data_IF_147052836459
#
_entry.id   IF_147052836459
#
_cell.length_a   1.000
_cell.length_b   1.000
_cell.length_c   1.000
_cell.angle_alpha   90.00
_cell.angle_beta   90.00
_cell.angle_gamma   90.00
#
_symmetry.space_group_name_H-M   'P 1'
#
loop_
_entity.id
_entity.type
_entity.pdbx_description
1 polymer ?
#
# COMPACT_ATOMS: atom_id res chain seq x y z
N UNK A 1 9.15 -18.65 -31.81
CA UNK A 1 9.60 -17.61 -30.64
C UNK A 1 11.12 -18.46 -30.31
N UNK A 2 11.87 -17.00 -29.69
CA UNK A 2 13.39 -17.65 -29.60
C UNK A 2 14.12 -18.39 -28.52
N UNK A 3 15.18 -19.14 -28.43
CA UNK A 3 15.63 -19.77 -27.36
C UNK A 3 16.85 -18.10 -26.75
N UNK A 4 17.22 -18.70 -25.55
CA UNK A 4 18.28 -17.71 -24.91
C UNK A 4 19.13 -17.33 -25.50
N UNK A 5 19.46 -18.09 -26.23
CA UNK A 5 20.61 -18.25 -27.83
C UNK A 5 20.45 -17.32 -28.38
N UNK A 6 19.49 -16.81 -28.70
CA UNK A 6 19.23 -15.60 -29.85
C UNK A 6 19.69 -14.56 -29.94
N UNK A 7 20.19 -14.02 -28.81
CA UNK A 7 21.34 -12.57 -28.74
C UNK A 7 22.62 -13.04 -28.93
N UNK A 8 23.76 -14.30 -29.20
CA UNK A 8 24.38 -14.57 -29.78
C UNK A 8 24.48 -15.04 -31.01
N UNK A 9 23.04 -15.69 -31.60
CA UNK A 9 22.37 -15.66 -32.99
C UNK A 9 22.22 -14.71 -33.85
N UNK A 10 21.58 -13.68 -33.43
CA UNK A 10 21.32 -12.33 -34.08
C UNK A 10 23.25 -11.89 -34.50
N UNK A 11 24.32 -11.99 -33.24
CA UNK A 11 25.44 -11.15 -33.65
C UNK A 11 26.32 -12.23 -34.50
N UNK A 12 25.82 -13.74 -34.49
CA UNK A 12 26.81 -14.49 -35.75
C UNK A 12 25.95 -14.00 -37.28
N UNK A 13 24.83 -13.88 -36.85
CA UNK A 13 23.75 -13.76 -38.41
C UNK A 13 24.48 -12.30 -39.15
N UNK A 14 24.79 -11.27 -38.00
CA UNK A 14 25.02 -9.90 -38.71
C UNK A 14 26.65 -9.77 -38.49
N UNK A 15 27.51 -10.99 -38.81
CA UNK A 15 28.75 -11.06 -38.88
C UNK A 15 29.27 -11.83 -39.96
N UNK A 16 28.07 -13.17 -40.06
CA UNK A 16 27.70 -13.45 -41.56
C UNK A 16 27.70 -12.42 -42.85
N UNK A 17 26.41 -11.81 -42.72
CA UNK A 17 25.82 -10.70 -43.32
C UNK A 17 27.56 -9.72 -44.17
N UNK A 18 27.72 -9.39 -42.73
CA UNK A 18 29.26 -8.04 -42.86
C UNK A 18 30.24 -9.29 -43.92
N UNK A 19 30.42 -10.41 -43.30
CA UNK A 19 31.37 -11.08 -43.99
C UNK A 19 31.07 -11.63 -45.54
N UNK A 20 30.04 -11.96 -46.05
CA UNK A 20 29.23 -12.39 -46.99
C UNK A 20 29.43 -10.95 -47.88
N UNK A 21 28.84 -9.83 -47.47
CA UNK A 21 28.89 -8.42 -48.12
C UNK A 21 30.14 -7.74 -49.10
N UNK A 22 31.34 -8.07 -47.48
CA UNK A 22 32.40 -8.11 -48.01
C UNK A 22 33.38 -8.65 -49.23
N UNK A 23 33.25 -9.93 -48.86
CA UNK A 23 33.29 -11.30 -49.89
C UNK A 23 32.71 -10.51 -51.27
N UNK A 24 31.54 -10.46 -51.68
CA UNK A 24 31.01 -10.04 -52.92
C UNK A 24 31.38 -8.76 -53.49
N UNK A 25 31.49 -8.11 -53.02
CA UNK A 25 32.10 -6.87 -53.39
C UNK A 25 34.15 -6.48 -53.21
N UNK A 26 34.33 -7.73 -53.39
CA UNK A 26 35.28 -7.91 -53.62
C UNK A 26 36.57 -7.17 -52.82
N UNK A 27 36.19 -6.77 -51.77
CA UNK A 27 37.20 -5.85 -50.59
C UNK A 27 38.53 -6.22 -50.62
N UNK A 28 38.66 -7.59 -50.15
CA UNK A 28 39.94 -8.25 -50.27
C UNK A 28 40.93 -8.12 -51.08
N UNK A 29 40.58 -8.42 -52.33
CA UNK A 29 41.13 -7.55 -53.52
C UNK A 29 41.86 -5.82 -53.62
N UNK A 30 40.18 -5.82 -53.64
CA UNK A 30 40.54 -4.46 -53.34
C UNK A 30 41.81 -3.73 -52.17
N UNK A 31 41.74 -4.42 -51.09
CA UNK A 31 42.42 -3.21 -50.45
C UNK A 31 43.95 -4.29 -50.13
N UNK A 32 44.01 -5.28 -51.12
CA UNK A 32 45.06 -6.36 -51.30
C UNK A 32 45.34 -6.88 -49.86
N UNK A 33 44.75 -6.51 -49.04
CA UNK A 33 44.43 -7.43 -47.41
C UNK A 33 43.30 -8.27 -47.21
N UNK A 34 43.89 -9.36 -46.31
CA UNK A 34 42.42 -10.14 -45.49
C UNK A 34 41.48 -9.56 -44.67
N UNK A 35 40.31 -9.33 -44.73
CA UNK A 35 39.92 -8.50 -43.86
C UNK A 35 39.02 -9.53 -43.01
N UNK A 36 39.11 -9.73 -41.77
CA UNK A 36 38.69 -10.39 -40.72
C UNK A 36 37.19 -9.77 -40.11
N UNK A 37 36.72 -10.40 -39.46
CA UNK A 37 35.17 -9.55 -38.81
C UNK A 37 35.46 -10.65 -37.64
N UNK A 38 35.45 -9.78 -36.16
CA UNK A 38 35.58 -10.18 -34.84
C UNK A 38 34.29 -9.49 -34.41
N UNK A 39 33.61 -10.53 -33.47
CA UNK A 39 32.95 -10.09 -32.55
C UNK A 39 33.33 -9.72 -30.66
N UNK A 40 34.52 -9.12 -30.78
CA UNK A 40 34.93 -9.01 -29.23
C UNK A 40 34.95 -8.16 -28.90
N UNK A 41 35.16 -7.83 -27.70
CA UNK A 41 35.37 -6.51 -26.90
C UNK A 41 36.87 -5.82 -26.84
N UNK A 42 36.29 -4.52 -27.63
CA UNK A 42 37.63 -3.64 -28.42
C UNK A 42 38.81 -3.81 -27.67
N UNK A 43 39.14 -3.88 -26.48
CA UNK A 43 40.03 -3.96 -25.56
C UNK A 43 40.77 -5.12 -25.72
N UNK A 44 40.49 -6.50 -26.27
CA UNK A 44 41.03 -7.52 -26.51
C UNK A 44 41.64 -7.58 -28.12
N UNK A 45 41.38 -6.30 -28.76
CA UNK A 45 41.97 -6.50 -29.99
C UNK A 45 43.64 -5.84 -30.19
N UNK A 46 44.24 -6.61 -30.50
CA UNK A 46 45.84 -6.15 -30.12
C UNK A 46 46.13 -5.16 -31.22
N UNK A 47 46.56 -3.93 -31.32
CA UNK A 47 46.76 -3.23 -32.03
C UNK A 47 48.42 -3.12 -32.61
N UNK A 48 49.24 -3.94 -32.84
CA UNK A 48 50.27 -3.54 -32.93
C UNK A 48 50.81 -3.39 -34.79
N UNK A 49 51.82 -2.59 -34.42
CA UNK A 49 52.51 -2.26 -35.96
C UNK A 49 52.64 -3.24 -36.86
N UNK A 50 53.23 -4.30 -36.08
CA UNK A 50 54.12 -5.05 -37.35
C UNK A 50 52.98 -6.81 -37.20
N UNK A 51 51.75 -6.54 -36.53
CA UNK A 51 50.96 -7.68 -37.20
C UNK A 51 49.63 -6.79 -36.99
N UNK A 52 49.63 -5.60 -37.68
CA UNK A 52 48.72 -5.06 -38.59
C UNK A 52 47.45 -5.66 -38.99
N UNK A 53 46.21 -5.82 -38.99
CA UNK A 53 45.33 -6.24 -39.60
C UNK A 53 43.84 -5.30 -40.22
N UNK A 54 43.31 -5.55 -41.34
CA UNK A 54 42.00 -4.68 -41.59
C UNK A 54 41.19 -5.15 -41.20
N UNK A 55 40.54 -5.02 -40.20
CA UNK A 55 39.66 -5.90 -39.57
C UNK A 55 38.36 -5.06 -39.08
N UNK A 56 37.04 -5.11 -39.08
CA UNK A 56 36.05 -4.73 -38.57
C UNK A 56 35.50 -5.45 -37.59
N UNK A 57 35.21 -4.80 -35.86
CA UNK A 57 35.20 -5.60 -34.88
C UNK A 57 32.95 -4.87 -34.86
N UNK A 58 32.57 -6.27 -34.71
CA UNK A 58 31.26 -5.80 -34.25
C UNK A 58 30.92 -5.97 -32.24
N UNK A 59 30.65 -5.17 -31.86
CA UNK A 59 30.85 -5.26 -30.22
C UNK A 59 28.73 -4.90 -30.05
N UNK A 60 28.63 -5.75 -29.32
CA UNK A 60 27.60 -5.38 -28.38
C UNK A 60 27.27 -4.30 -27.32
N UNK A 61 27.09 -3.28 -26.98
CA UNK A 61 27.73 -2.66 -26.04
C UNK A 61 26.25 -2.28 -24.98
N UNK A 62 25.61 -2.80 -25.26
CA UNK A 62 24.33 -2.23 -24.60
C UNK A 62 22.89 -3.14 -24.64
N UNK A 63 22.14 -3.82 -23.94
CA UNK A 63 21.04 -4.36 -24.54
C UNK A 63 19.86 -3.81 -23.54
N UNK A 64 18.41 -3.16 -23.98
CA UNK A 64 17.90 -2.54 -23.07
C UNK A 64 16.35 -3.45 -23.72
N UNK A 65 15.47 -3.50 -22.98
CA UNK A 65 13.60 -3.67 -23.29
C UNK A 65 13.44 -3.02 -24.27
N UNK A 66 12.35 -4.20 -25.00
CA UNK A 66 12.02 -3.10 -25.90
C UNK A 66 10.86 -2.36 -25.48
N UNK A 67 10.55 -0.99 -25.90
CA UNK A 67 9.18 0.08 -25.69
C UNK A 67 7.93 -0.55 -26.07
N UNK A 68 7.53 -1.24 -27.36
CA UNK A 68 6.52 -1.78 -28.06
C UNK A 68 6.35 -2.88 -27.39
N UNK A 69 7.21 -3.98 -27.19
CA UNK A 69 6.59 -5.32 -26.68
C UNK A 69 6.53 -5.63 -24.96
N UNK A 70 7.61 -4.50 -24.22
CA UNK A 70 7.26 -4.59 -22.71
C UNK A 70 6.23 -5.04 -21.89
N UNK A 71 4.92 -4.33 -22.39
CA UNK A 71 3.92 -3.96 -21.73
C UNK A 71 2.99 -5.16 -22.16
N UNK A 72 3.78 -6.70 -22.70
CA UNK A 72 2.86 -7.65 -23.93
C UNK A 72 2.18 -8.54 -22.44
N UNK A 73 2.82 -8.90 -21.27
CA UNK A 73 2.95 -9.40 -19.99
C UNK A 73 3.68 -9.80 -19.31
N UNK A 74 3.46 -10.05 -17.67
CA UNK A 74 3.99 -10.20 -17.03
C UNK A 74 3.75 -12.04 -16.68
N UNK A 75 4.89 -13.13 -16.43
CA UNK A 75 4.90 -14.61 -16.14
C UNK A 75 3.55 -14.72 -14.86
N UNK A 76 2.56 -15.10 -15.09
CA UNK A 76 2.02 -15.31 -14.42
C UNK A 76 1.56 -16.86 -13.78
N UNK A 77 1.23 -16.83 -12.65
CA UNK A 77 0.93 -18.14 -11.91
C UNK A 77 -0.25 -18.48 -11.45
N UNK A 78 -0.49 -19.37 -11.17
CA UNK A 78 -2.06 -20.07 -10.27
C UNK A 78 -2.15 -19.78 -8.55
N UNK A 79 -2.74 -20.33 -7.95
CA UNK A 79 -2.74 -20.41 -6.22
C UNK A 79 -1.72 -21.20 -6.21
N UNK A 80 -1.83 -22.30 -6.70
CA UNK A 80 -0.60 -23.42 -6.24
C UNK A 80 0.92 -23.42 -7.08
N UNK A 81 0.77 -22.22 -7.76
CA UNK A 81 2.70 -22.03 -7.99
C UNK A 81 2.74 -22.10 -9.40
N UNK A 82 1.58 -22.94 -10.09
CA UNK A 82 1.96 -23.41 -11.19
C UNK A 82 1.93 -22.50 -12.53
N UNK A 83 2.30 -22.37 -13.64
CA UNK A 83 2.70 -21.66 -14.99
C UNK A 83 1.44 -21.29 -15.49
N UNK A 84 0.84 -20.03 -15.43
CA UNK A 84 -0.25 -19.81 -16.51
C UNK A 84 0.08 -19.39 -18.09
N UNK A 85 0.81 -17.91 -18.26
CA UNK A 85 1.63 -17.61 -19.08
C UNK A 85 3.01 -17.76 -18.82
N UNK A 86 3.46 -17.59 -20.64
CA UNK A 86 4.95 -17.71 -20.69
C UNK A 86 4.96 -16.20 -22.24
N UNK A 87 4.65 -15.03 -21.24
CA UNK A 87 5.13 -13.78 -21.85
C UNK A 87 6.93 -13.77 -22.83
N UNK A 88 6.90 -12.96 -23.81
CA UNK A 88 8.53 -13.24 -24.30
C UNK A 88 8.95 -12.28 -23.27
N UNK A 89 10.56 -11.96 -23.31
CA UNK A 89 11.43 -11.52 -22.89
C UNK A 89 11.94 -10.65 -24.29
N UNK A 90 10.92 -9.48 -24.62
CA UNK A 90 11.77 -8.54 -25.40
C UNK A 90 12.53 -7.81 -25.44
N UNK A 91 13.66 -7.53 -26.13
CA UNK A 91 14.83 -6.70 -26.37
C UNK A 91 15.14 -6.42 -27.11
N UNK A 92 16.08 -4.65 -26.96
CA UNK A 92 16.64 -4.10 -28.26
C UNK A 92 18.48 -4.49 -27.97
N UNK A 93 18.99 -4.66 -29.02
CA UNK A 93 20.59 -5.01 -28.90
C UNK A 93 21.10 -4.04 -29.43
N UNK A 94 21.93 -3.07 -28.86
CA UNK A 94 22.46 -2.09 -29.37
C UNK A 94 24.03 -2.18 -29.37
N UNK A 95 24.40 -2.26 -30.81
CA UNK A 95 26.08 -2.68 -31.31
C UNK A 95 26.80 -1.68 -31.81
N UNK A 96 27.78 -1.76 -31.94
CA UNK A 96 29.24 -0.82 -32.45
C UNK A 96 30.03 -1.75 -33.76
N UNK A 97 29.94 -0.64 -34.63
CA UNK A 97 30.80 -1.58 -35.65
C UNK A 97 31.87 -0.65 -35.64
N UNK A 98 32.84 -1.13 -35.16
CA UNK A 98 34.26 -0.61 -35.39
C UNK A 98 35.20 -0.78 -36.08
N UNK A 99 35.82 -0.30 -37.08
CA UNK A 99 37.05 -0.04 -37.88
C UNK A 99 38.56 -0.34 -37.82
N UNK A 100 39.47 -0.82 -38.10
CA UNK A 100 40.67 -1.49 -37.85
C UNK A 100 41.40 -1.38 -39.42
N UNK A 101 42.20 -0.30 -39.83
CA UNK A 101 43.04 -0.47 -40.88
C UNK A 101 44.21 -0.53 -40.54
N UNK A 102 44.67 -1.81 -41.73
CA UNK A 102 46.42 -1.77 -41.56
C UNK A 102 47.25 -0.60 -42.10
N UNK A 103 46.54 -0.13 -43.11
CA UNK A 103 47.31 0.74 -43.78
C UNK A 103 46.44 1.97 -43.60
N UNK A 104 46.69 3.13 -44.44
CA UNK A 104 46.04 4.76 -44.41
C UNK A 104 44.44 4.52 -45.70
N UNK A 105 43.46 4.91 -45.27
CA UNK A 105 42.18 4.96 -45.52
C UNK A 105 41.15 3.75 -45.37
N UNK A 106 42.38 2.70 -44.90
CA UNK A 106 41.21 0.98 -44.92
C UNK A 106 40.40 1.24 -43.92
N UNK A 107 40.57 1.72 -42.72
CA UNK A 107 39.26 2.01 -41.74
C UNK A 107 38.12 2.51 -41.99
N UNK A 108 38.44 3.40 -43.24
CA UNK A 108 37.08 5.00 -43.63
C UNK A 108 36.53 3.83 -44.60
N UNK A 109 37.10 3.59 -45.55
CA UNK A 109 36.94 2.48 -46.70
C UNK A 109 36.28 1.24 -46.30
N UNK A 110 36.46 0.23 -45.14
CA UNK A 110 35.76 -0.87 -44.75
C UNK A 110 34.30 -0.35 -43.20
N UNK A 111 34.61 1.14 -43.29
CA UNK A 111 33.62 1.10 -42.28
C UNK A 111 32.43 1.35 -43.45
N UNK A 112 32.88 2.61 -44.56
CA UNK A 112 31.69 3.04 -45.55
C UNK A 112 31.10 1.81 -46.50
N UNK A 113 31.79 0.83 -46.54
CA UNK A 113 31.15 -0.46 -46.84
C UNK A 113 30.35 -1.15 -45.87
N UNK A 114 30.52 -0.99 -44.57
CA UNK A 114 29.78 -2.06 -43.32
C UNK A 114 28.45 -0.90 -43.19
N UNK A 115 28.62 0.20 -43.17
CA UNK A 115 27.63 1.32 -43.30
C UNK A 115 26.44 1.48 -44.68
N UNK A 116 26.96 1.08 -45.60
CA UNK A 116 26.49 0.53 -46.90
C UNK A 116 25.65 -0.36 -47.08
N UNK A 117 26.22 -1.51 -46.49
CA UNK A 117 25.66 -3.28 -46.58
C UNK A 117 24.40 -3.03 -45.30
N UNK A 118 24.99 -2.49 -43.97
CA UNK A 118 23.65 -2.44 -43.13
C UNK A 118 22.38 -1.71 -43.71
N UNK A 119 22.76 -0.24 -44.52
CA UNK A 119 21.62 0.38 -45.02
C UNK A 119 20.73 -0.27 -45.92
N UNK A 120 21.21 -1.60 -46.79
CA UNK A 120 20.85 -1.69 -48.02
C UNK A 120 20.02 -3.07 -47.11
N UNK A 121 20.12 -3.60 -46.35
CA UNK A 121 19.88 -4.56 -45.58
C UNK A 121 18.97 -4.34 -43.84
N UNK A 122 18.07 -3.55 -44.16
CA UNK A 122 17.93 -3.09 -43.10
C UNK A 122 16.52 -4.12 -42.02
N UNK A 123 16.11 -5.06 -43.00
CA UNK A 123 15.69 -6.38 -42.39
C UNK A 123 16.36 -7.82 -42.68
N UNK A 124 16.86 -8.84 -41.56
CA UNK A 124 17.31 -9.66 -41.86
C UNK A 124 15.73 -11.17 -42.04
N UNK A 125 16.24 -11.29 -43.16
CA UNK A 125 15.31 -11.98 -43.82
C UNK A 125 15.63 -13.63 -43.31
N UNK A 126 13.93 -14.33 -42.99
CA UNK A 126 14.07 -15.81 -42.25
C UNK A 126 14.71 -16.97 -43.29
N UNK A 127 15.03 -16.56 -44.70
CA UNK A 127 16.02 -17.54 -45.34
C UNK A 127 17.75 -17.74 -44.78
N UNK A 128 17.96 -15.72 -45.13
CA UNK A 128 19.05 -15.61 -44.68
C UNK A 128 19.59 -16.09 -43.00
N UNK A 129 18.72 -15.77 -42.27
CA UNK A 129 18.93 -16.45 -40.73
C UNK A 129 19.51 -17.43 -40.69
N UNK A 130 18.29 -18.31 -40.85
CA UNK A 130 18.91 -20.47 -41.71
C UNK A 130 19.91 -20.48 -42.39
N UNK A 131 19.87 -19.50 -43.41
CA UNK A 131 21.70 -19.86 -44.32
C UNK A 131 22.86 -19.35 -43.56
N UNK A 132 22.41 -18.53 -42.95
CA UNK A 132 23.73 -18.06 -41.65
C UNK A 132 24.38 -19.11 -40.77
N UNK A 133 23.54 -19.33 -39.80
CA UNK A 133 22.89 -20.22 -39.32
C UNK A 133 23.18 -21.51 -39.25
N UNK A 134 22.93 -22.39 -40.47
CA UNK A 134 23.17 -23.69 -40.69
C UNK A 134 24.36 -24.04 -41.46
N UNK A 135 25.53 -23.34 -41.33
CA UNK A 135 26.78 -23.48 -41.74
C UNK A 135 27.62 -22.70 -42.85
N UNK A 136 27.19 -21.68 -42.79
CA UNK A 136 27.69 -20.61 -43.37
C UNK A 136 29.30 -20.35 -43.11
N UNK A 137 29.92 -20.47 -44.49
CA UNK A 137 31.94 -20.09 -44.35
C UNK A 137 32.43 -19.30 -43.72
N UNK A 138 32.39 -19.25 -42.26
CA UNK A 138 32.83 -18.58 -41.38
C UNK A 138 33.92 -19.45 -40.42
N UNK A 139 35.23 -19.20 -40.52
CA UNK A 139 36.20 -19.59 -39.59
C UNK A 139 35.85 -18.99 -38.38
N UNK A 140 35.96 -20.27 -37.14
CA UNK A 140 35.63 -19.94 -35.85
C UNK A 140 34.19 -19.47 -35.54
N UNK A 141 33.32 -20.77 -35.13
CA UNK A 141 32.54 -21.04 -34.85
C UNK A 141 31.81 -20.19 -33.74
N UNK A 142 30.98 -19.06 -33.48
CA UNK A 142 30.89 -18.34 -31.74
C UNK A 142 30.11 -18.77 -31.35
N UNK A 143 29.33 -20.09 -32.10
CA UNK A 143 28.25 -20.50 -31.28
C UNK A 143 28.52 -22.56 -31.19
N UNK A 144 28.54 -23.32 -30.20
CA UNK A 144 29.08 -24.84 -30.37
C UNK A 144 28.28 -25.13 -31.48
N UNK A 145 28.47 -25.88 -32.04
CA UNK A 145 27.94 -27.06 -33.19
C UNK A 145 26.41 -27.37 -32.93
N UNK A 146 26.22 -27.57 -31.15
CA UNK A 146 24.52 -28.27 -30.93
C UNK A 146 23.87 -27.46 -30.51
N UNK A 147 24.41 -26.23 -30.57
CA UNK A 147 23.43 -24.80 -30.34
C UNK A 147 23.07 -23.85 -31.56
N UNK A 148 23.76 -24.25 -32.84
CA UNK A 148 23.59 -23.59 -34.07
C UNK A 148 22.59 -23.97 -35.08
N UNK A 149 22.38 -25.05 -34.99
CA UNK A 149 21.08 -26.16 -35.58
C UNK A 149 19.70 -25.42 -34.62
N UNK A 150 19.59 -25.17 -33.40
CA UNK A 150 18.44 -25.20 -32.58
C UNK A 150 18.15 -23.79 -33.00
N UNK A 151 19.46 -22.71 -32.69
CA UNK A 151 19.02 -20.84 -32.37
C UNK A 151 18.89 -20.82 -34.08
N UNK A 152 19.27 -21.32 -35.54
CA UNK A 152 18.72 -20.89 -36.47
C UNK A 152 17.04 -21.14 -36.74
N UNK A 153 16.51 -22.25 -36.20
CA UNK A 153 15.12 -22.25 -36.07
C UNK A 153 14.44 -21.06 -35.48
N UNK A 154 14.38 -21.39 -34.31
CA UNK A 154 14.22 -20.93 -33.25
C UNK A 154 14.26 -18.62 -33.68
N UNK A 155 14.97 -18.40 -33.86
CA UNK A 155 15.02 -16.86 -34.41
C UNK A 155 14.73 -16.94 -35.63
N UNK A 156 14.74 -17.77 -36.72
CA UNK A 156 13.71 -17.44 -37.90
C UNK A 156 12.58 -17.40 -37.87
N UNK A 157 12.46 -18.11 -36.76
CA UNK A 157 10.43 -18.86 -36.69
C UNK A 157 9.91 -17.89 -35.62
N UNK A 158 10.45 -16.50 -35.22
CA UNK A 158 10.19 -15.54 -34.43
C UNK A 158 9.31 -14.89 -34.66
N UNK A 159 8.05 -14.52 -34.71
CA UNK A 159 6.85 -13.83 -35.19
C UNK A 159 7.34 -12.08 -35.73
N UNK A 160 8.06 -11.26 -34.65
CA UNK A 160 8.50 -10.07 -35.43
C UNK A 160 9.82 -10.34 -36.14
N UNK A 161 10.07 -9.49 -37.35
CA UNK A 161 11.48 -9.60 -38.03
C UNK A 161 12.61 -8.82 -37.44
N UNK A 162 13.64 -8.97 -37.57
CA UNK A 162 15.08 -8.23 -36.59
C UNK A 162 15.15 -7.33 -37.59
N UNK A 163 15.10 -5.95 -37.17
CA UNK A 163 15.07 -4.72 -38.16
C UNK A 163 16.41 -4.66 -37.32
N UNK A 164 17.22 -3.57 -38.39
CA UNK A 164 18.71 -3.21 -38.68
C UNK A 164 18.88 -1.71 -38.55
N UNK A 165 18.78 -0.37 -37.24
CA UNK A 165 18.30 1.03 -37.69
C UNK A 165 19.75 1.52 -37.40
N UNK A 166 20.31 2.04 -37.99
CA UNK A 166 21.09 3.46 -37.46
C UNK A 166 21.06 3.97 -36.56
N UNK A 167 21.74 4.19 -34.99
CA UNK A 167 21.69 5.04 -33.94
C UNK A 167 22.66 6.39 -33.89
N UNK A 168 22.35 7.23 -33.96
CA UNK A 168 23.66 8.24 -33.29
C UNK A 168 23.55 8.55 -32.23
N UNK A 169 24.92 8.70 -31.93
CA UNK A 169 25.29 8.39 -30.74
C UNK A 169 26.02 9.79 -30.64
N UNK A 170 26.17 10.84 -29.13
CA UNK A 170 26.78 12.08 -29.42
C UNK A 170 28.45 12.02 -29.02
N UNK A 171 29.03 12.98 -28.86
CA UNK A 171 30.58 12.67 -29.28
C UNK A 171 30.90 12.54 -27.44
N UNK A 172 30.11 13.07 -26.53
CA UNK A 172 30.36 12.85 -25.22
C UNK A 172 30.47 11.47 -24.90
N UNK A 173 28.69 10.80 -25.60
CA UNK A 173 28.94 9.27 -25.00
C UNK A 173 29.32 8.51 -25.75
N UNK A 174 30.46 8.51 -26.93
CA UNK A 174 31.15 7.92 -27.59
C UNK A 174 32.28 8.10 -26.80
N UNK A 175 33.10 9.47 -26.26
CA UNK A 175 34.09 9.46 -25.77
C UNK A 175 34.00 9.00 -24.31
N UNK A 176 33.17 8.67 -23.36
CA UNK A 176 33.14 8.23 -22.08
C UNK A 176 33.03 6.88 -22.48
N UNK A 177 32.10 5.97 -23.63
CA UNK A 177 32.43 4.89 -23.55
C UNK A 177 33.39 4.13 -23.68
N UNK A 178 34.16 4.58 -25.13
CA UNK A 178 35.79 4.30 -25.19
C UNK A 178 36.88 4.45 -24.18
N UNK A 179 36.59 5.58 -23.34
CA UNK A 179 37.50 5.60 -22.30
C UNK A 179 37.05 4.25 -20.86
N UNK A 180 36.02 4.06 -20.65
CA UNK A 180 35.64 3.04 -19.59
C UNK A 180 36.05 1.98 -20.22
N UNK A 181 36.07 1.51 -21.53
CA UNK A 181 36.39 0.14 -22.03
C UNK A 181 38.55 0.55 -22.12
N UNK A 182 38.77 1.36 -21.74
CA UNK A 182 40.46 1.39 -21.66
C UNK A 182 40.63 1.47 -22.86
N UNK A 183 40.00 1.36 -24.21
CA UNK A 183 40.44 1.43 -25.39
C UNK A 183 41.12 2.53 -26.58
N UNK A 184 41.68 2.33 -27.47
CA UNK A 184 41.52 3.95 -28.27
C UNK A 184 41.04 3.93 -29.26
N UNK A 185 39.96 5.16 -29.32
CA UNK A 185 39.16 5.43 -29.99
C UNK A 185 39.73 5.68 -31.69
N UNK A 186 38.60 4.79 -32.45
CA UNK A 186 38.79 4.41 -33.70
C UNK A 186 37.69 4.96 -34.22
N UNK A 187 37.28 4.76 -35.96
CA UNK A 187 36.43 5.30 -36.68
C UNK A 187 35.30 4.09 -36.23
N UNK A 188 34.17 4.62 -35.93
CA UNK A 188 32.70 3.68 -34.90
C UNK A 188 31.77 4.20 -35.27
N UNK A 189 30.41 3.29 -36.19
CA UNK A 189 29.20 3.53 -36.32
C UNK A 189 28.39 3.07 -35.30
N UNK A 190 27.25 3.22 -34.65
CA UNK A 190 26.42 2.64 -33.97
C UNK A 190 24.92 2.28 -34.49
N UNK A 191 24.48 1.07 -34.06
CA UNK A 191 23.72 0.25 -34.46
C UNK A 191 22.33 -0.64 -33.75
N UNK A 192 21.29 0.26 -33.96
CA UNK A 192 20.11 -0.66 -32.85
C UNK A 192 19.09 -1.75 -33.70
N UNK A 193 19.38 -3.02 -33.32
CA UNK A 193 18.81 -4.19 -33.55
C UNK A 193 17.69 -4.69 -32.84
N UNK A 194 16.41 -4.52 -33.47
CA UNK A 194 15.07 -4.35 -33.08
C UNK A 194 14.10 -5.87 -33.57
N UNK A 195 13.21 -6.45 -32.87
CA UNK A 195 13.33 -6.83 -31.60
C UNK A 195 14.08 -8.85 -31.77
N UNK A 196 14.33 -8.72 -30.60
CA UNK A 196 14.60 -10.43 -29.96
C UNK A 196 13.67 -10.50 -29.05
N UNK A 197 13.25 -11.89 -29.22
CA UNK A 197 11.87 -12.38 -28.34
C UNK A 197 12.29 -13.51 -28.00
N UNK A 198 12.91 -13.65 -26.32
CA UNK A 198 13.30 -14.91 -25.87
C UNK A 198 11.84 -15.58 -24.78
N UNK A 199 11.21 -16.58 -25.45
CA UNK A 199 10.38 -17.17 -24.61
C UNK A 199 10.29 -18.46 -23.78
N UNK A 200 10.32 -18.88 -22.43
CA UNK A 200 10.04 -19.91 -21.86
C UNK A 200 9.42 -20.99 -22.14
N UNK A 201 10.03 -22.16 -23.26
CA UNK A 201 8.85 -23.13 -23.20
C UNK A 201 8.56 -24.07 -22.48
N UNK A 202 8.24 -23.34 -21.46
CA UNK A 202 7.48 -24.24 -20.10
C UNK A 202 5.81 -24.61 -20.40
N UNK A 203 5.51 -25.37 -19.76
CA UNK A 203 4.09 -25.86 -20.02
C UNK A 203 3.32 -25.36 -19.12
N UNK A 204 2.67 -24.22 -19.96
CA UNK A 204 1.24 -23.62 -19.46
C UNK A 204 -0.13 -24.27 -19.55
N UNK A 205 -0.86 -23.92 -18.18
CA UNK A 205 -1.93 -24.75 -17.74
C UNK A 205 -3.18 -23.88 -18.23
N UNK A 206 -4.04 -24.01 -19.23
CA UNK A 206 -5.09 -23.12 -19.41
C UNK A 206 -5.57 -22.90 -17.98
N UNK A 207 -6.36 -21.57 -17.53
CA UNK A 207 -6.85 -21.56 -16.46
C UNK A 207 -8.65 -21.51 -16.75
N UNK A 208 -9.22 -22.49 -15.65
CA UNK A 208 -10.81 -22.91 -15.78
C UNK A 208 -11.43 -21.47 -15.87
N UNK A 209 -12.71 -21.62 -16.46
CA UNK A 209 -13.43 -20.54 -16.42
C UNK A 209 -13.79 -19.91 -15.19
N UNK A 210 -14.08 -18.89 -15.10
CA UNK A 210 -14.52 -18.09 -13.83
C UNK A 210 -15.93 -18.25 -13.43
N UNK A 211 -16.73 -19.31 -12.69
CA UNK A 211 -18.00 -19.49 -12.43
C UNK A 211 -18.49 -18.38 -11.93
N UNK A 212 -18.12 -17.96 -10.99
CA UNK A 212 -18.73 -17.03 -9.47
C UNK A 212 -17.54 -15.60 -9.26
N UNK A 213 -18.12 -14.78 -8.78
CA UNK A 213 -17.27 -13.52 -8.66
C UNK A 213 -18.39 -13.43 -7.11
N UNK A 214 -17.82 -14.27 -5.93
CA UNK A 214 -18.49 -13.98 -4.88
C UNK A 214 -19.86 -15.26 -4.77
N UNK A 215 -20.17 -14.77 -3.24
CA UNK A 215 -21.71 -15.81 -3.06
C UNK A 215 -22.76 -15.57 -4.05
N UNK A 216 -23.47 -16.51 -4.66
CA UNK A 216 -24.30 -16.27 -5.20
C UNK A 216 -25.90 -16.12 -4.16
N UNK A 217 -26.17 -15.18 -4.07
CA UNK A 217 -27.83 -14.68 -3.74
C UNK A 217 -28.56 -15.69 -3.87
N UNK A 218 -28.82 -16.49 -2.82
CA UNK A 218 -30.24 -17.34 -2.93
C UNK A 218 -31.42 -17.18 -4.10
N UNK A 219 -31.95 -15.59 -3.82
CA UNK A 219 -33.12 -15.30 -3.83
C UNK A 219 -33.40 -14.99 -5.49
N UNK A 220 -31.95 -14.13 -5.66
CA UNK A 220 -31.99 -13.41 -7.18
C UNK A 220 -30.88 -14.64 -8.36
N UNK A 221 -30.49 -15.27 -7.85
CA UNK A 221 -29.32 -16.09 -8.41
C UNK A 221 -28.03 -15.13 -9.14
N UNK A 222 -28.11 -14.28 -8.56
CA UNK A 222 -26.82 -13.56 -8.68
C UNK A 222 -26.02 -13.30 -8.23
N UNK A 223 -24.75 -13.72 -8.73
CA UNK A 223 -23.35 -13.40 -8.10
C UNK A 223 -23.24 -12.18 -7.15
N UNK A 224 -22.76 -11.43 -6.18
CA UNK A 224 -22.33 -10.17 -5.52
C UNK A 224 -21.44 -9.69 -5.95
N UNK A 225 -20.49 -10.52 -7.02
CA UNK A 225 -19.73 -9.53 -8.13
C UNK A 225 -18.66 -8.68 -7.51
N UNK A 226 -18.10 -7.72 -8.07
CA UNK A 226 -17.00 -7.23 -7.65
C UNK A 226 -17.21 -5.77 -7.12
N UNK A 227 -16.85 -5.83 -5.79
CA UNK A 227 -17.65 -4.41 -4.72
C UNK A 227 -16.46 -3.83 -5.26
N UNK A 228 -17.06 -2.34 -5.41
CA UNK A 228 -16.34 -1.09 -5.72
C UNK A 228 -16.94 -0.49 -4.86
N UNK A 229 -15.68 0.11 -3.95
CA UNK A 229 -15.68 1.27 -2.74
C UNK A 229 -15.21 2.50 -3.19
N UNK A 230 -16.39 3.15 -3.65
CA UNK A 230 -16.01 4.81 -4.04
C UNK A 230 -15.68 5.77 -2.78
N UNK A 231 -16.14 5.50 -1.43
CA UNK A 231 -16.18 6.16 -0.84
C UNK A 231 -15.31 5.91 -0.01
N UNK A 232 -14.30 7.34 1.01
CA UNK A 232 -13.26 7.04 1.91
C UNK A 232 -13.30 6.79 3.10
N UNK A 233 -15.23 6.47 3.30
CA UNK A 233 -15.92 6.14 4.25
C UNK A 233 -15.40 4.63 4.58
N UNK A 234 -14.95 4.82 5.99
CA UNK A 234 -14.92 2.62 5.78
C UNK A 234 -16.10 1.99 5.84
N UNK A 235 -16.29 0.71 4.51
CA UNK A 235 -17.07 0.15 4.67
C UNK A 235 -17.84 -0.58 5.69
N UNK A 236 -17.38 -0.43 7.07
CA UNK A 236 -17.57 -1.04 8.17
C UNK A 236 -18.39 -0.40 9.58
N UNK A 237 -19.55 -0.40 9.79
CA UNK A 237 -19.97 0.23 10.79
C UNK A 237 -18.91 1.03 12.04
N UNK A 238 -19.17 2.51 12.19
CA UNK A 238 -17.66 3.04 12.73
C UNK A 238 -18.52 4.36 13.52
N UNK A 239 -18.22 4.22 14.87
CA UNK A 239 -19.17 5.79 15.26
C UNK A 239 -17.79 6.66 15.85
N UNK A 240 -18.14 7.79 15.62
CA UNK A 240 -17.09 8.95 14.74
C UNK A 240 -17.31 9.72 16.37
N UNK A 241 -18.44 10.17 17.27
CA UNK A 241 -18.64 10.33 18.25
C UNK A 241 -19.65 10.26 19.30
N UNK A 242 -19.72 10.00 20.72
CA UNK A 242 -20.91 10.16 21.20
C UNK A 242 -21.39 11.23 21.96
N UNK A 243 -22.62 11.92 21.86
CA UNK A 243 -22.61 13.03 22.18
C UNK A 243 -23.80 12.96 23.09
N UNK A 244 -23.55 13.80 24.26
CA UNK A 244 -24.34 14.36 25.46
C UNK A 244 -25.12 15.00 25.04
N UNK A 245 -26.52 15.32 25.85
CA UNK A 245 -27.81 15.81 25.42
C UNK A 245 -26.79 17.88 25.89
N UNK A 246 -27.41 18.54 25.44
CA UNK A 246 -27.34 19.69 25.92
C UNK A 246 -26.04 20.53 25.53
N UNK A 247 -24.96 20.19 25.02
CA UNK A 247 -23.64 19.92 24.62
C UNK A 247 -22.64 20.16 26.11
N UNK A 248 -23.52 18.89 26.86
CA UNK A 248 -22.73 18.34 28.15
C UNK A 248 -21.58 17.71 28.10
N UNK A 249 -20.83 18.00 28.67
CA UNK A 249 -19.37 17.04 29.02
C UNK A 249 -19.24 15.24 29.19
N UNK A 250 -20.23 15.38 29.87
CA UNK A 250 -20.52 14.06 30.31
C UNK A 250 -21.99 13.70 29.98
N UNK A 251 -22.48 12.54 30.32
CA UNK A 251 -24.00 11.89 30.33
C UNK A 251 -24.34 11.95 31.72
N UNK A 252 -25.47 12.13 32.30
CA UNK A 252 -26.24 11.48 33.42
C UNK A 252 -27.20 10.57 33.05
N UNK A 253 -27.50 9.56 34.35
CA UNK A 253 -28.95 8.55 34.00
C UNK A 253 -29.98 9.23 33.71
N UNK A 254 -30.49 8.80 32.64
CA UNK A 254 -32.09 9.33 32.54
C UNK A 254 -31.58 10.35 30.78
N UNK A 255 -30.24 11.10 30.60
CA UNK A 255 -30.14 11.27 29.69
C UNK A 255 -30.60 10.82 28.14
N UNK A 256 -30.78 11.04 26.93
CA UNK A 256 -30.51 10.48 25.76
C UNK A 256 -29.44 10.81 24.86
N UNK A 257 -28.45 10.23 24.67
CA UNK A 257 -27.27 10.32 24.07
C UNK A 257 -27.28 10.26 22.60
N UNK A 258 -26.78 10.69 22.25
CA UNK A 258 -26.47 10.36 20.50
C UNK A 258 -25.27 9.79 20.08
N UNK A 259 -25.03 8.68 19.32
CA UNK A 259 -23.90 8.06 18.82
C UNK A 259 -24.44 8.68 17.38
N UNK A 260 -23.02 9.25 16.85
CA UNK A 260 -22.68 9.45 15.30
C UNK A 260 -21.68 8.76 14.93
N UNK A 261 -21.82 8.53 13.60
CA UNK A 261 -20.93 7.60 12.65
C UNK A 261 -21.22 7.54 11.32
N UNK A 262 -20.54 6.64 10.44
CA UNK A 262 -20.81 5.90 9.41
C UNK A 262 -21.42 4.31 9.59
N UNK A 263 -22.53 3.79 8.45
CA UNK A 263 -22.91 2.44 7.93
C UNK A 263 -23.78 2.01 9.55
N UNK A 264 -24.69 3.38 10.58
CA UNK A 264 -25.21 2.94 11.59
C UNK A 264 -26.48 2.05 11.19
N UNK A 265 -27.10 1.92 9.96
CA UNK A 265 -28.42 1.57 9.49
C UNK A 265 -28.71 -0.06 10.29
N UNK A 266 -29.32 -0.71 10.14
CA UNK A 266 -29.35 -2.08 10.39
C UNK A 266 -30.55 -2.48 11.57
N UNK A 267 -30.69 -3.58 12.11
CA UNK A 267 -31.34 -4.50 13.24
C UNK A 267 -30.59 -5.37 14.34
N UNK A 268 -32.24 -5.36 15.09
CA UNK A 268 -30.99 -6.25 16.00
C UNK A 268 -29.70 -5.59 16.95
N UNK A 269 -30.17 -4.34 17.00
CA UNK A 269 -28.71 -3.25 17.28
C UNK A 269 -29.05 -2.83 19.13
N UNK A 270 -27.90 -3.20 19.28
CA UNK A 270 -27.46 -3.25 20.93
C UNK A 270 -26.51 -2.67 21.05
N UNK A 271 -26.56 -1.56 22.04
CA UNK A 271 -25.64 -0.25 22.53
C UNK A 271 -25.14 -1.70 23.66
N UNK A 272 -23.41 -1.73 23.82
CA UNK A 272 -22.99 -2.48 24.79
C UNK A 272 -22.14 -1.54 25.81
N UNK A 273 -22.29 -1.46 26.48
CA UNK A 273 -21.44 -0.38 27.66
C UNK A 273 -20.33 -1.61 28.23
N UNK A 274 -19.18 -1.05 28.48
CA UNK A 274 -18.65 -1.73 28.87
C UNK A 274 -17.45 -0.92 29.81
N UNK A 275 -17.36 -1.41 31.24
CA UNK A 275 -16.58 -0.55 32.88
C UNK A 275 -15.74 -1.52 33.27
N UNK A 276 -14.40 -0.91 33.72
CA UNK A 276 -13.53 -1.27 34.23
C UNK A 276 -13.58 -2.09 35.42
N UNK A 277 -14.72 -1.74 35.93
CA UNK A 277 -14.98 -2.52 37.33
C UNK A 277 -16.74 -3.54 37.50
N UNK A 278 -16.83 -3.86 36.07
CA UNK A 278 -17.79 -4.66 35.77
C UNK A 278 -17.65 -6.00 35.29
N UNK A 279 -18.19 -6.96 35.75
CA UNK A 279 -17.22 -8.67 34.90
C UNK A 279 -18.27 -8.56 33.82
N UNK A 280 -18.95 -8.13 33.75
CA UNK A 280 -20.05 -8.32 32.35
C UNK A 280 -20.47 -7.11 32.12
N UNK A 281 -20.52 -6.75 30.88
CA UNK A 281 -21.01 -5.54 30.14
C UNK A 281 -22.50 -5.15 30.31
N UNK A 282 -23.05 -4.40 30.24
CA UNK A 282 -24.18 -3.96 29.69
C UNK A 282 -24.76 -3.07 28.95
N UNK A 283 -25.43 -4.53 27.89
CA UNK A 283 -26.27 -4.27 27.00
C UNK A 283 -27.62 -3.67 26.87
N UNK A 284 -27.98 -2.79 25.77
CA UNK A 284 -29.07 -1.74 26.15
C UNK A 284 -29.73 -1.84 24.48
N UNK A 285 -30.75 -2.87 24.26
CA UNK A 285 -31.50 -2.87 23.11
C UNK A 285 -31.78 -1.21 22.35
N UNK A 286 -31.76 -1.50 21.07
CA UNK A 286 -32.25 -0.06 20.05
C UNK A 286 -33.00 -0.24 19.45
N UNK A 287 -32.97 -1.58 19.04
CA UNK A 287 -33.95 -2.11 18.30
C UNK A 287 -33.31 -2.31 16.54
N UNK A 288 -34.08 -1.37 16.04
CA UNK A 288 -33.71 -1.06 14.05
C UNK A 288 -33.46 0.62 14.09
N UNK A 289 -32.56 0.73 13.47
CA UNK A 289 -32.34 2.01 13.05
C UNK A 289 -31.99 2.67 11.47
N UNK A 290 -32.92 2.93 10.53
CA UNK A 290 -32.76 3.24 9.48
C UNK A 290 -31.80 3.95 8.72
N UNK A 291 -31.27 5.27 9.87
CA UNK A 291 -30.12 6.69 9.26
C UNK A 291 -28.69 5.89 9.51
N UNK A 292 -27.98 5.61 8.63
CA UNK A 292 -26.11 5.62 8.40
C UNK A 292 -25.59 6.25 9.40
N UNK A 293 -25.80 7.73 9.85
CA UNK A 293 -25.24 8.46 10.55
C UNK A 293 -25.40 8.30 12.02
N UNK A 294 -26.60 8.56 12.45
CA UNK A 294 -26.72 8.79 13.92
C UNK A 294 -27.78 7.64 14.67
N UNK A 295 -27.39 7.58 15.67
CA UNK A 295 -28.37 6.66 16.62
C UNK A 295 -28.61 7.06 18.39
N UNK A 296 -29.81 7.10 18.34
CA UNK A 296 -30.59 8.26 19.59
C UNK A 296 -30.36 6.86 21.16
N UNK A 297 -30.01 6.87 21.63
CA UNK A 297 -30.19 5.47 23.17
C UNK A 297 -30.46 6.75 24.16
N UNK A 298 -31.45 6.21 25.16
CA UNK A 298 -31.44 6.36 26.30
C UNK A 298 -31.20 5.88 27.61
N UNK A 299 -30.27 6.60 28.27
CA UNK A 299 -29.69 5.38 29.64
C UNK A 299 -30.91 5.80 30.55
N UNK A 300 -30.92 4.68 31.38
CA UNK A 300 -32.48 3.93 32.16
C UNK A 300 -31.95 5.08 33.45
N UNK A 301 -32.77 6.12 34.21
CA UNK A 301 -32.52 6.36 35.50
C UNK A 301 -34.09 5.34 36.17
N UNK A 302 -33.83 4.46 36.58
CA UNK A 302 -34.71 2.96 37.24
C UNK A 302 -33.59 3.26 38.38
N UNK A 303 -34.03 2.74 39.42
CA UNK A 303 -33.69 2.46 41.42
C UNK A 303 -32.56 1.55 40.62
N UNK A 304 -32.41 0.25 39.91
CA UNK A 304 -31.83 -0.77 39.40
C UNK A 304 -30.38 -0.09 38.55
N UNK A 305 -30.91 0.63 37.91
CA UNK A 305 -29.60 1.34 36.66
C UNK A 305 -28.99 2.15 37.65
N UNK A 306 -29.64 2.97 38.96
CA UNK A 306 -28.34 3.77 39.81
C UNK A 306 -27.58 2.91 40.75
N UNK A 307 -28.16 1.52 40.75
CA UNK A 307 -26.62 0.41 41.34
C UNK A 307 -26.46 -0.26 40.06
N UNK A 308 -26.24 -0.18 39.37
CA UNK A 308 -25.90 -1.69 38.10
C UNK A 308 -24.72 -0.19 37.70
N UNK A 309 -24.93 1.11 37.12
CA UNK A 309 -23.93 1.78 36.36
C UNK A 309 -23.18 2.91 37.06
N UNK A 310 -22.11 2.26 37.84
CA UNK A 310 -21.07 3.08 38.08
C UNK A 310 -20.59 4.24 37.82
N UNK A 311 -20.55 5.82 37.98
CA UNK A 311 -20.26 6.25 37.53
C UNK A 311 -18.83 6.40 37.51
N UNK A 312 -18.37 7.08 35.99
CA UNK A 312 -16.70 7.32 35.93
C UNK A 312 -16.45 7.00 34.16
N UNK A 313 -15.98 6.68 33.40
CA UNK A 313 -15.46 6.47 32.13
C UNK A 313 -16.18 4.95 31.70
N UNK A 314 -16.78 5.00 30.73
CA UNK A 314 -17.55 3.71 29.93
C UNK A 314 -16.78 3.98 28.69
N UNK A 315 -16.94 2.69 27.84
CA UNK A 315 -16.31 2.00 26.66
C UNK A 315 -17.73 1.71 25.83
N UNK A 316 -18.44 2.23 25.11
CA UNK A 316 -19.32 2.21 24.66
C UNK A 316 -18.95 1.53 22.87
N UNK A 317 -19.76 0.81 22.68
CA UNK A 317 -19.54 -0.16 21.31
C UNK A 317 -21.20 -0.45 20.62
N UNK A 318 -21.43 -0.18 19.60
CA UNK A 318 -22.37 -0.83 18.61
C UNK A 318 -22.82 -1.87 18.15
N UNK A 319 -23.22 -2.74 18.55
CA UNK A 319 -23.43 -3.93 17.94
C UNK A 319 -24.76 -4.30 16.93
N UNK A 320 -24.68 -4.37 15.89
CA UNK A 320 -25.94 -4.13 14.50
C UNK A 320 -25.75 -5.26 13.85
N UNK A 321 -27.16 -5.77 12.96
CA UNK A 321 -26.99 -6.68 11.59
C UNK A 321 -27.42 -5.66 10.65
N UNK A 322 -26.90 -5.50 9.43
CA UNK A 322 -27.04 -4.90 8.31
C UNK A 322 -27.69 -5.83 7.13
N UNK A 323 -28.55 -4.97 6.11
CA UNK A 323 -29.27 -5.68 5.65
C UNK A 323 -28.75 -5.95 4.53
N UNK A 324 -28.89 -7.75 4.10
CA UNK A 324 -28.36 -8.39 3.23
C UNK A 324 -27.09 -9.46 4.26
N UNK A 325 -26.75 -8.92 5.44
CA UNK A 325 -25.89 -9.91 6.28
C UNK A 325 -26.19 -10.64 6.77
N UNK A 326 -25.86 -11.92 7.43
CA UNK A 326 -26.28 -12.39 8.18
C UNK A 326 -25.93 -12.66 9.28
N UNK A 327 -24.40 -11.67 9.36
CA UNK A 327 -23.57 -12.16 10.82
C UNK A 327 -23.51 -10.51 11.27
N UNK A 328 -23.58 -10.57 12.59
CA UNK A 328 -23.43 -9.18 13.81
C UNK A 328 -22.17 -8.49 13.61
N UNK A 329 -22.23 -7.42 12.95
CA UNK A 329 -21.23 -6.45 13.17
C UNK A 329 -21.05 -5.27 14.24
N UNK A 330 -19.69 -4.92 15.01
CA UNK A 330 -19.15 -4.18 15.81
C UNK A 330 -18.70 -3.18 15.29
N UNK A 331 -18.90 -1.95 15.73
CA UNK A 331 -18.38 -0.53 15.55
C UNK A 331 -16.80 -0.93 16.31
N UNK A 332 -16.12 0.21 15.89
CA UNK A 332 -14.83 0.68 17.04
C UNK A 332 -15.88 1.18 18.36
N UNK A 333 -14.86 0.93 19.37
CA UNK A 333 -15.25 1.82 20.71
C UNK A 333 -15.17 3.24 20.97
N UNK A 334 -16.10 3.69 21.39
CA UNK A 334 -15.95 5.47 22.01
C UNK A 334 -16.04 5.15 23.43
N UNK A 335 -15.46 6.09 23.84
CA UNK A 335 -15.53 6.38 25.64
C UNK A 335 -16.47 7.33 25.48
N UNK A 336 -17.77 7.21 26.81
CA UNK A 336 -18.52 8.05 27.06
C UNK A 336 -18.22 8.54 28.82
N UNK A 337 -18.29 9.90 29.34
CA UNK A 337 -18.39 9.89 30.96
C UNK A 337 -19.52 9.79 31.18
N UNK A 338 -19.88 9.24 32.29
CA UNK A 338 -21.39 8.88 33.14
C UNK A 338 -20.53 10.01 34.39
N UNK A 339 -21.78 11.19 34.37
CA UNK A 339 -21.65 11.70 35.46
C UNK A 339 -22.40 11.83 36.96
N UNK A 340 -22.11 11.78 38.16
CA UNK A 340 -23.09 11.59 39.33
C UNK A 340 -23.18 13.13 39.09
N UNK A 341 -24.78 12.60 39.83
CA UNK A 341 -25.81 13.79 40.19
C UNK A 341 -26.04 13.89 41.26
N UNK A 342 -26.21 14.80 42.01
CA UNK A 342 -26.11 15.26 43.40
C UNK A 342 -27.69 15.37 43.74
N UNK A 343 -27.90 14.92 44.40
CA UNK A 343 -28.99 14.96 46.06
C UNK A 343 -28.79 16.15 46.97
N UNK A 344 -29.02 17.28 46.62
CA UNK A 344 -28.59 18.69 48.16
C UNK A 344 -29.90 18.29 48.94
N UNK A 345 -30.73 18.31 48.63
CA UNK A 345 -32.42 17.69 49.28
C UNK A 345 -31.75 16.75 50.56
N UNK A 346 -31.38 15.43 49.86
CA UNK A 346 -30.72 14.43 50.82
C UNK A 346 -29.00 14.65 51.01
N UNK A 347 -28.95 15.81 51.06
CA UNK A 347 -27.47 16.00 51.64
C UNK A 347 -27.49 16.12 52.86
N UNK A 348 -26.41 16.49 53.91
CA UNK A 348 -26.35 17.56 55.29
C UNK A 348 -24.89 17.73 55.24
N UNK A 349 -24.58 18.81 55.81
CA UNK A 349 -23.73 19.49 56.43
C UNK A 349 -23.55 20.35 57.84
N UNK A 350 -22.41 19.19 58.23
CA UNK A 350 -22.24 19.41 60.22
C UNK A 350 -21.01 20.25 60.22
N UNK A 351 -21.32 21.94 61.19
CA UNK A 351 -19.57 22.05 61.37
C UNK A 351 -19.62 21.31 63.21
N UNK A 352 -18.19 20.70 63.48
CA UNK A 352 -18.03 20.35 64.67
C UNK A 352 -17.57 21.30 65.40
N UNK A 353 -17.27 21.14 66.65
CA UNK A 353 -16.64 22.31 67.62
C UNK A 353 -15.45 22.64 67.30
N UNK A 354 -14.38 21.35 66.79
CA UNK A 354 -13.03 22.18 66.17
C UNK A 354 -13.00 23.03 65.17
N UNK A 355 -14.38 23.31 64.53
CA UNK A 355 -14.30 24.61 63.33
C UNK A 355 -14.22 23.32 62.12
N UNK A 356 -14.08 22.53 61.57
CA UNK A 356 -14.04 21.20 60.79
C UNK A 356 -15.64 21.06 60.39
N UNK A 357 -15.84 20.84 59.38
CA UNK A 357 -17.07 20.71 58.60
C UNK A 357 -17.42 19.37 58.04
N UNK A 358 -18.56 18.70 58.79
CA UNK A 358 -18.37 16.85 57.98
C UNK A 358 -19.86 17.27 56.76
N UNK A 359 -19.19 17.10 55.25
CA UNK A 359 -20.43 17.19 54.42
C UNK A 359 -20.74 15.65 54.04
N UNK A 360 -21.75 15.42 54.23
CA UNK A 360 -22.89 13.96 53.53
C UNK A 360 -23.54 14.26 52.53
N UNK A 361 -22.87 13.62 51.47
CA UNK A 361 -23.26 14.21 50.15
C UNK A 361 -23.91 12.62 49.88
N UNK A 362 -25.16 13.06 49.46
CA UNK A 362 -25.72 11.88 48.55
C UNK A 362 -25.95 12.34 47.08
N UNK A 363 -25.95 11.35 46.44
CA UNK A 363 -25.50 11.31 44.71
C UNK A 363 -25.85 10.07 43.81
N UNK A 364 -26.46 10.10 42.85
CA UNK A 364 -26.78 8.64 41.73
C UNK A 364 -26.02 9.16 40.86
N UNK A 365 -25.28 7.86 40.39
CA UNK A 365 -25.41 6.43 40.60
C UNK A 365 -24.37 6.14 41.88
N UNK A 366 -24.67 5.02 42.29
CA UNK A 366 -24.30 4.61 43.57
C UNK A 366 -22.41 4.17 43.06
N UNK A 367 -21.39 5.06 43.91
CA UNK A 367 -19.90 4.49 43.88
C UNK A 367 -19.68 3.10 43.88
N UNK A 368 -18.48 2.23 43.71
CA UNK A 368 -18.31 1.11 44.13
C UNK A 368 -16.94 1.50 44.86
N UNK A 369 -16.43 0.62 45.78
CA UNK A 369 -15.13 0.20 46.32
C UNK A 369 -14.01 0.49 45.08
N UNK A 370 -13.19 1.60 45.30
CA UNK A 370 -12.16 1.58 44.93
C UNK A 370 -11.82 2.43 43.46
N UNK A 371 -12.65 3.21 43.53
CA UNK A 371 -13.22 4.11 42.66
C UNK A 371 -12.87 5.74 43.36
N UNK A 372 -11.97 6.25 42.36
CA UNK A 372 -11.27 7.12 43.07
C UNK A 372 -12.16 8.57 43.15
N UNK A 373 -12.73 9.10 44.25
CA UNK A 373 -13.75 10.15 44.27
C UNK A 373 -13.65 11.46 44.93
N UNK A 374 -13.33 12.59 44.87
CA UNK A 374 -13.18 13.52 45.85
C UNK A 374 -13.87 14.98 45.05
N UNK A 375 -14.26 15.45 46.47
CA UNK A 375 -15.15 16.60 46.33
C UNK A 375 -14.47 17.59 46.32
N UNK A 376 -15.34 18.63 45.30
CA UNK A 376 -14.74 19.86 45.71
C UNK A 376 -16.31 21.37 46.15
N UNK A 377 -15.68 21.58 46.86
CA UNK A 377 -16.36 22.84 47.76
C UNK A 377 -15.83 24.24 48.28
N UNK A 378 -16.56 25.06 47.79
CA UNK A 378 -15.89 26.79 47.75
C UNK A 378 -14.56 26.77 47.49
N UNK A 379 -13.85 25.57 46.49
CA UNK A 379 -12.20 25.82 45.90
C UNK A 379 -11.60 24.52 46.75
N UNK A 380 -12.02 23.98 47.74
CA UNK A 380 -11.76 23.30 48.59
C UNK A 380 -11.59 21.78 47.91
N UNK A 381 -10.68 21.14 48.23
CA UNK A 381 -10.86 19.58 47.74
C UNK A 381 -10.75 18.38 48.69
N UNK A 382 -11.60 17.91 49.43
CA UNK A 382 -11.55 16.55 50.61
C UNK A 382 -12.02 15.34 49.68
N UNK A 383 -11.14 14.60 50.12
CA UNK A 383 -11.33 13.22 49.78
C UNK A 383 -12.43 12.41 51.04
N UNK A 384 -13.28 11.57 50.10
CA UNK A 384 -14.43 10.80 51.62
C UNK A 384 -13.51 9.68 52.53
N UNK A 385 -14.65 9.28 53.50
CA UNK A 385 -14.21 8.66 54.12
C UNK A 385 -13.94 6.77 53.37
N UNK A 386 -13.12 6.50 53.75
CA UNK A 386 -12.92 4.85 53.60
C UNK A 386 -14.50 4.00 53.00
N UNK A 387 -14.73 4.05 52.24
CA UNK A 387 -16.00 2.89 52.02
C UNK A 387 -15.36 1.63 51.58
N UNK A 388 -15.87 0.42 51.90
CA UNK A 388 -16.03 -1.00 51.40
C UNK A 388 -17.25 -1.29 50.66
N UNK A 389 -18.45 -1.45 51.01
CA UNK A 389 -19.39 -1.33 50.50
C UNK A 389 -20.05 -0.40 49.08
N UNK A 390 -20.91 -0.83 48.44
CA UNK A 390 -21.11 -0.28 47.56
C UNK A 390 -22.14 1.24 47.82
N UNK A 391 -22.35 2.51 47.67
CA UNK A 391 -23.01 3.72 47.98
C UNK A 391 -23.38 4.58 47.80
N UNK A 392 -24.82 5.70 47.44
CA UNK A 392 -24.62 6.62 46.83
C UNK A 392 -24.73 7.74 48.09
N UNK A 393 -23.96 7.50 49.02
CA UNK A 393 -23.39 8.53 50.03
C UNK A 393 -22.03 8.65 50.67
N UNK A 394 -21.79 9.46 50.84
CA UNK A 394 -20.39 9.88 51.34
C UNK A 394 -19.96 10.55 52.06
N UNK A 395 -19.34 10.30 53.29
CA UNK A 395 -19.14 12.10 53.89
C UNK A 395 -17.50 12.59 54.03
N UNK A 396 -17.51 13.82 53.51
CA UNK A 396 -16.32 14.49 53.33
C UNK A 396 -15.73 15.59 54.44
N UNK A 397 -14.73 15.49 54.65
CA UNK A 397 -14.39 16.55 55.93
C UNK A 397 -13.66 17.19 55.66
N UNK A 398 -13.51 18.56 55.83
CA UNK A 398 -13.19 19.70 55.31
C UNK A 398 -12.68 20.39 56.67
N UNK A 399 -11.44 20.58 56.59
CA UNK A 399 -10.52 21.63 57.61
C UNK A 399 -10.99 22.57 57.83
N UNK A 400 -11.18 23.75 57.22
CA UNK A 400 -11.77 25.01 56.92
C UNK A 400 -11.95 24.97 55.56
N UNK A 401 -14.05 25.46 55.69
CA UNK A 401 -14.58 25.84 54.79
C UNK A 401 -15.84 26.87 55.45
N UNK A 402 -15.81 27.77 54.49
CA UNK A 402 -16.45 29.18 54.71
C UNK A 402 -17.99 29.04 54.72
N UNK A 403 -18.52 29.49 55.63
CA UNK A 403 -20.25 29.16 55.98
C UNK A 403 -20.87 30.22 54.92
N UNK A 404 -21.94 29.51 54.67
CA UNK A 404 -22.74 30.13 53.57
C UNK A 404 -22.93 29.42 52.44
N UNK A 405 -23.19 30.02 51.45
CA UNK A 405 -23.59 29.44 49.74
C UNK A 405 -22.19 28.71 49.45
N UNK A 406 -21.87 27.48 48.92
CA UNK A 406 -21.19 26.74 48.64
C UNK A 406 -21.73 25.58 47.49
N UNK A 407 -20.57 26.26 46.18
CA UNK A 407 -20.81 25.45 44.94
C UNK A 407 -20.32 23.86 45.05
N UNK A 408 -20.70 22.93 44.78
CA UNK A 408 -19.99 21.41 44.98
C UNK A 408 -19.40 20.93 43.67
N UNK A 409 -19.00 20.03 43.28
CA UNK A 409 -18.32 19.41 42.70
C UNK A 409 -17.59 18.09 42.36
N UNK A 410 -19.08 16.92 42.75
CA UNK A 410 -17.99 15.80 42.77
C UNK A 410 -17.59 15.06 41.54
N UNK A 411 -16.49 14.91 41.83
CA UNK A 411 -15.63 13.84 40.78
C UNK A 411 -15.34 12.32 41.12
N UNK A 412 -15.76 11.36 40.44
CA UNK A 412 -15.87 9.97 40.45
C UNK A 412 -15.23 9.67 38.98
N UNK A 413 -13.35 8.66 39.25
CA UNK A 413 -12.96 8.28 38.21
C UNK A 413 -12.63 9.00 37.11
N UNK A 414 -12.33 10.39 37.31
CA UNK A 414 -12.65 11.30 36.03
C UNK A 414 -13.75 12.20 35.57
N UNK A 415 -14.87 11.96 36.10
CA UNK A 415 -15.91 12.02 35.75
C UNK A 415 -16.61 13.06 36.70
N UNK A 416 -16.92 14.76 36.66
CA UNK A 416 -16.98 15.51 37.07
C UNK A 416 -18.82 15.79 37.52
N UNK A 417 -18.99 15.67 37.81
CA UNK A 417 -20.77 16.60 38.03
C UNK A 417 -21.09 17.62 37.71
N UNK A 418 -22.29 17.81 36.82
CA UNK A 418 -22.53 18.78 35.89
C UNK A 418 -22.79 19.85 36.35
N UNK A 419 -21.84 21.11 37.32
CA UNK A 419 -21.82 22.11 37.52
C UNK A 419 -22.28 23.15 36.22
N UNK A 420 -21.75 23.19 35.63
CA UNK A 420 -22.30 24.08 34.44
C UNK A 420 -23.16 23.75 33.28
N UNK A 421 -24.64 24.33 33.63
CA UNK A 421 -25.66 24.41 32.75
C UNK A 421 -25.49 25.11 31.53
N UNK A 422 -24.45 24.13 30.10
CA UNK A 422 -24.33 24.41 28.46
C UNK A 422 -25.78 24.85 27.78
N UNK A 423 -27.04 24.39 28.53
CA UNK A 423 -28.03 24.65 27.90
C UNK A 423 -28.63 26.42 27.36
N UNK A 424 -28.28 27.05 28.52
CA UNK A 424 -28.26 28.12 28.48
C UNK A 424 -27.04 29.27 28.01
N UNK A 425 -27.36 30.38 26.98
CA UNK A 425 -26.59 30.84 26.10
C UNK A 425 -26.51 32.15 26.73
N UNK A 426 -25.53 33.34 27.58
CA UNK A 426 -24.36 32.39 28.42
C UNK A 426 -24.73 30.89 28.61
N UNK A 427 -23.68 30.23 29.04
CA UNK A 427 -23.52 28.92 30.17
C UNK A 427 -23.13 29.91 31.51
N UNK A 428 -24.28 29.22 32.41
CA UNK A 428 -24.83 29.67 33.69
C UNK A 428 -24.09 28.68 35.28
N UNK A 429 -24.09 28.43 36.08
CA UNK A 429 -23.95 27.49 37.29
C UNK A 429 -25.15 26.97 37.61
N UNK A 430 -25.25 25.60 37.59
CA UNK A 430 -26.43 24.77 38.04
C UNK A 430 -26.81 24.92 39.45
N UNK A 431 -27.69 26.07 39.99
CA UNK A 431 -28.36 26.31 41.07
C UNK A 431 -28.56 25.21 41.71
N UNK A 432 -29.19 24.00 41.13
CA UNK A 432 -29.23 22.89 42.06
C UNK A 432 -28.03 21.93 42.82
N UNK A 433 -26.51 22.74 42.56
CA UNK A 433 -25.28 22.18 43.29
C UNK A 433 -24.90 23.00 44.02
N UNK A 434 -25.59 23.97 44.91
CA UNK A 434 -25.79 25.18 45.83
C UNK A 434 -25.83 24.29 47.20
N UNK A 435 -24.90 24.26 48.31
CA UNK A 435 -25.28 23.83 49.73
C UNK A 435 -24.78 24.92 50.76
N UNK A 436 -25.66 24.76 51.69
CA UNK A 436 -25.59 25.91 52.48
C UNK A 436 -25.07 24.95 53.28
N UNK A 437 -23.44 25.83 53.89
CA UNK A 437 -22.72 25.17 55.15
C UNK A 437 -23.14 26.25 55.98
N UNK A 438 -23.21 25.52 57.39
CA UNK A 438 -23.60 26.07 58.61
C UNK A 438 -22.30 26.91 58.91
N UNK A 439 -23.11 28.12 60.04
CA UNK A 439 -22.21 28.83 60.71
C UNK A 439 -21.45 28.22 61.54
#
# INVERSE_FOLDING_TARGET
MSSPLAIAAVTAVLRDLLNNGLIDHNITGSLGSNVDITAVPPDTIVVDPATARTQLNLFMHQVTPNAGWRNEGLPSRDGRGTRLTNPPLALDLHYLITAYGAAELHSEILLGYAMHLMHETPVLDRQAIRTALSGGTVPGSILPPAFQALSAADLADQVEQIKITPMTMSTEEMSKLWSAMQAHYRPTAAYHVSVVLIEAQRATRSALPVLTRGPVDPGSGRERGVMACASLVPPYPMLTAIEPPNQQLAAQLGDTITLRGHNLEGSGMVARFEHPRLSSPIDLSVGTNANGETVSIALPNNPAAQIAWPPGAWDVTLLLQRAGETEVRSTNTQPLLLAPRLDIPASTAVRGGSGAVTLTLAFTPQVRPGQKVSLNAGGHEALPSNFTAQTGSLAFVFPELAAGQQWLRLRVDGADSLLVNRALTPPQFDTTQRMSIPV
#
